data_IF_977714291664
#
_entry.id   IF_977714291664
#
_cell.length_a   1.000
_cell.length_b   1.000
_cell.length_c   1.000
_cell.angle_alpha   90.00
_cell.angle_beta   90.00
_cell.angle_gamma   90.00
#
_symmetry.space_group_name_H-M   'P 1'
#
loop_
_entity.id
_entity.type
_entity.pdbx_description
1 polymer ?
#
# COMPACT_ATOMS: atom_id res chain seq x y z
N UNK A 1 -100.71 33.12 29.81
CA UNK A 1 -100.60 31.72 29.25
C UNK A 1 -99.10 31.43 29.61
N UNK A 2 -99.24 29.85 30.00
CA UNK A 2 -97.99 29.56 30.51
C UNK A 2 -97.24 28.58 29.12
N UNK A 3 -96.31 28.83 28.73
CA UNK A 3 -95.62 27.98 28.53
C UNK A 3 -94.07 27.30 28.96
N UNK A 4 -94.12 25.85 29.36
CA UNK A 4 -93.24 25.05 30.11
C UNK A 4 -92.03 25.18 29.24
N UNK A 5 -90.57 25.62 29.73
CA UNK A 5 -89.45 25.23 29.03
C UNK A 5 -89.15 24.17 29.74
N UNK A 6 -88.34 23.01 29.01
CA UNK A 6 -87.96 21.98 29.48
C UNK A 6 -86.33 21.97 29.57
N UNK A 7 -85.87 21.22 31.12
CA UNK A 7 -84.14 21.58 30.91
C UNK A 7 -83.53 20.67 30.26
N UNK A 8 -82.54 20.81 29.97
CA UNK A 8 -80.91 20.68 29.42
C UNK A 8 -80.17 19.83 30.52
N UNK A 9 -79.86 18.97 30.34
CA UNK A 9 -78.72 17.93 31.26
C UNK A 9 -77.53 18.56 30.24
N UNK A 10 -76.62 19.19 30.68
CA UNK A 10 -75.32 19.72 30.28
C UNK A 10 -74.61 18.29 30.93
N UNK A 11 -73.88 17.08 29.73
CA UNK A 11 -73.20 16.25 30.18
C UNK A 11 -71.68 16.59 30.21
N UNK A 12 -70.96 16.89 31.09
CA UNK A 12 -69.17 17.71 31.10
C UNK A 12 -68.79 15.91 30.34
N UNK A 13 -68.03 16.21 29.51
CA UNK A 13 -66.97 15.37 29.00
C UNK A 13 -66.37 15.54 29.76
N UNK A 14 -65.17 14.98 30.78
CA UNK A 14 -63.54 15.48 31.15
C UNK A 14 -62.81 14.19 30.03
N UNK A 15 -61.82 15.48 29.38
CA UNK A 15 -60.91 15.13 28.16
C UNK A 15 -59.41 14.99 28.96
N UNK A 16 -59.06 14.09 29.44
CA UNK A 16 -57.63 13.90 29.66
C UNK A 16 -56.83 15.11 28.85
N UNK A 17 -55.78 15.37 29.56
CA UNK A 17 -54.74 15.97 29.11
C UNK A 17 -53.91 15.66 28.30
N UNK A 18 -53.45 15.15 26.84
CA UNK A 18 -52.81 14.84 25.88
C UNK A 18 -51.57 15.32 26.19
N UNK A 19 -50.31 14.89 27.14
CA UNK A 19 -49.14 14.71 27.10
C UNK A 19 -48.40 14.76 25.52
N UNK A 20 -48.06 16.16 25.26
CA UNK A 20 -47.67 16.22 24.08
C UNK A 20 -45.87 16.01 24.30
N UNK A 21 -45.55 14.62 24.24
CA UNK A 21 -43.94 13.92 24.45
C UNK A 21 -43.19 14.71 22.83
N UNK A 22 -43.00 16.19 23.14
CA UNK A 22 -41.98 16.70 22.00
C UNK A 22 -40.66 15.80 21.91
N UNK A 23 -41.15 15.00 20.78
CA UNK A 23 -40.30 14.13 20.28
C UNK A 23 -39.11 15.04 19.37
N UNK A 24 -38.44 16.04 20.07
CA UNK A 24 -37.26 16.44 19.85
C UNK A 24 -36.27 15.59 19.39
N UNK A 25 -36.86 14.81 17.75
CA UNK A 25 -35.60 14.25 17.43
C UNK A 25 -34.40 14.97 16.79
N UNK A 26 -32.94 14.77 17.70
CA UNK A 26 -32.45 15.56 17.63
C UNK A 26 -31.87 14.61 16.56
N UNK A 27 -31.85 15.36 15.46
CA UNK A 27 -31.45 15.20 14.04
C UNK A 27 -29.90 15.91 13.70
N UNK A 28 -28.91 15.01 14.56
CA UNK A 28 -28.00 15.33 14.44
C UNK A 28 -27.89 15.77 12.89
N UNK A 29 -27.29 17.29 12.28
CA UNK A 29 -26.76 17.58 10.79
C UNK A 29 -26.19 16.53 10.40
N UNK A 30 -26.47 15.40 9.44
CA UNK A 30 -25.48 14.55 8.67
C UNK A 30 -23.91 15.21 8.73
N UNK A 31 -23.36 14.33 8.81
CA UNK A 31 -21.82 14.53 8.79
C UNK A 31 -21.47 15.36 7.43
N UNK A 32 -20.98 16.59 7.15
CA UNK A 32 -20.36 17.41 6.53
C UNK A 32 -19.36 16.13 5.30
N UNK A 33 -19.70 16.12 4.46
CA UNK A 33 -18.69 15.37 3.88
C UNK A 33 -17.17 15.57 4.07
N UNK A 34 -16.34 15.31 4.11
CA UNK A 34 -14.88 15.57 4.44
C UNK A 34 -14.72 16.27 2.99
N UNK A 35 -13.48 18.05 3.52
CA UNK A 35 -13.10 18.37 2.17
C UNK A 35 -12.30 17.73 1.34
N UNK A 36 -12.29 17.67 -0.38
CA UNK A 36 -11.43 16.99 -1.27
C UNK A 36 -10.36 17.08 -0.37
N UNK A 37 -9.64 15.98 -0.67
CA UNK A 37 -7.65 16.07 -0.07
C UNK A 37 -7.31 16.14 -1.60
N UNK A 38 -5.65 17.09 -1.66
CA UNK A 38 -5.29 17.21 -2.72
C UNK A 38 -4.24 16.40 -3.56
N UNK A 39 -4.13 15.16 -2.43
CA UNK A 39 -3.11 14.22 -2.33
C UNK A 39 -4.63 13.00 -2.56
N UNK A 40 -4.47 12.37 -4.04
CA UNK A 40 -4.88 11.36 -4.25
C UNK A 40 -4.90 10.15 -3.17
N UNK A 41 -6.22 9.19 -3.10
CA UNK A 41 -6.29 8.51 -1.83
C UNK A 41 -6.83 7.36 -2.58
N UNK A 42 -5.72 5.93 -2.34
CA UNK A 42 -5.89 4.65 -2.51
C UNK A 42 -6.36 3.87 -1.42
N UNK A 43 -7.81 3.09 -1.46
CA UNK A 43 -7.92 2.64 -0.37
C UNK A 43 -7.94 0.71 -1.00
N UNK A 44 -7.60 0.31 -0.66
CA UNK A 44 -7.02 -1.44 -0.33
C UNK A 44 -8.47 -2.23 -0.03
N UNK A 45 -8.44 -3.39 -1.07
CA UNK A 45 -9.35 -4.26 -0.25
C UNK A 45 -8.46 -5.30 0.59
N UNK A 46 -7.99 -4.94 1.50
CA UNK A 46 -6.89 -5.66 2.38
C UNK A 46 -7.14 -4.92 3.26
N UNK A 47 -6.65 -5.65 4.62
CA UNK A 47 -6.64 -5.15 6.21
C UNK A 47 -5.38 -4.75 6.45
N UNK A 48 -3.95 -5.32 5.76
CA UNK A 48 -2.63 -5.22 6.12
C UNK A 48 -2.18 -4.81 4.38
N UNK A 49 -1.48 -4.17 4.22
CA UNK A 49 0.03 -4.00 3.38
C UNK A 49 0.91 -5.18 3.13
N UNK A 50 0.84 -5.91 2.48
CA UNK A 50 1.98 -6.69 2.43
C UNK A 50 2.86 -6.17 2.05
N UNK A 51 4.63 -6.40 2.09
CA UNK A 51 5.69 -6.44 1.94
C UNK A 51 5.62 -6.53 -0.27
N UNK A 52 4.87 -7.71 -0.33
CA UNK A 52 4.90 -7.82 -1.76
C UNK A 52 4.06 -6.86 -2.77
N UNK A 53 3.02 -6.36 -1.79
CA UNK A 53 2.17 -5.10 -1.98
C UNK A 53 2.37 -4.06 -2.71
N UNK A 54 3.25 -3.95 -1.36
CA UNK A 54 3.85 -2.26 -0.96
C UNK A 54 4.95 -2.18 -2.25
N UNK A 55 5.65 -3.05 -2.30
CA UNK A 55 7.11 -3.36 -3.71
C UNK A 55 6.22 -3.06 -5.06
N UNK A 56 5.31 -3.87 -5.35
CA UNK A 56 4.79 -3.80 -6.77
C UNK A 56 3.74 -2.11 -6.70
N UNK A 57 3.07 -1.73 -5.95
CA UNK A 57 2.53 -0.58 -6.08
C UNK A 57 3.50 0.55 -6.18
N UNK A 58 4.67 0.54 -5.67
CA UNK A 58 5.88 1.66 -5.34
C UNK A 58 6.49 1.13 -6.80
N UNK A 59 6.54 0.24 -7.11
CA UNK A 59 7.44 0.31 -8.78
C UNK A 59 6.22 0.35 -9.99
N UNK A 60 5.38 0.27 -9.95
CA UNK A 60 4.51 0.55 -11.02
C UNK A 60 3.78 2.22 -10.13
N UNK A 61 4.15 2.90 -9.29
CA UNK A 61 4.06 4.21 -9.51
C UNK A 61 5.29 5.08 -10.35
N UNK A 62 6.18 4.62 -9.74
CA UNK A 62 7.53 4.75 -10.32
C UNK A 62 7.41 5.00 -11.94
N UNK A 63 6.99 3.81 -12.45
CA UNK A 63 6.64 3.80 -14.02
C UNK A 63 5.52 4.57 -14.16
N UNK A 64 4.94 5.20 -13.88
CA UNK A 64 3.89 5.79 -14.31
C UNK A 64 4.35 7.37 -13.93
N UNK A 65 5.01 7.84 -12.83
CA UNK A 65 5.49 8.98 -12.82
C UNK A 65 6.73 8.73 -13.73
N UNK A 66 7.62 8.42 -14.43
CA UNK A 66 8.22 8.39 -15.42
C UNK A 66 7.82 8.56 -16.81
N UNK A 67 6.75 8.09 -16.79
CA UNK A 67 5.41 8.59 -17.89
C UNK A 67 4.94 9.68 -18.32
N UNK A 68 4.32 9.90 -17.02
CA UNK A 68 3.31 11.49 -16.81
C UNK A 68 4.09 12.60 -16.75
N UNK A 69 5.09 12.26 -16.74
CA UNK A 69 6.60 13.47 -16.43
C UNK A 69 7.43 13.60 -17.46
N UNK A 70 6.94 12.83 -18.59
CA UNK A 70 7.80 12.98 -19.86
C UNK A 70 9.07 11.89 -19.85
N UNK A 71 9.03 11.85 -18.97
CA UNK A 71 10.55 10.62 -18.82
C UNK A 71 11.40 9.69 -19.96
N UNK A 72 9.68 9.18 -19.96
CA UNK A 72 10.10 8.11 -21.39
C UNK A 72 8.73 8.21 -22.22
N UNK A 73 9.27 7.68 -23.29
CA UNK A 73 7.72 7.70 -24.31
C UNK A 73 6.73 7.45 -24.28
N UNK A 74 6.78 6.11 -23.48
CA UNK A 74 5.67 5.14 -23.52
C UNK A 74 5.94 4.46 -22.00
N UNK A 75 4.84 3.83 -21.56
CA UNK A 75 4.57 3.36 -20.09
C UNK A 75 5.53 2.07 -20.21
N UNK A 76 6.75 2.07 -18.82
CA UNK A 76 7.52 1.03 -19.10
C UNK A 76 7.36 -0.55 -19.54
N UNK A 77 6.11 -0.68 -18.62
CA UNK A 77 5.63 -2.04 -19.18
C UNK A 77 5.27 -2.40 -20.90
N UNK A 78 5.16 -1.49 -21.61
CA UNK A 78 4.63 -1.66 -22.95
C UNK A 78 6.27 -1.45 -23.58
N UNK A 79 6.82 -0.27 -22.80
CA UNK A 79 8.46 -0.70 -23.76
C UNK A 79 8.91 -1.83 -23.41
N UNK A 80 8.79 -2.75 -22.23
CA UNK A 80 9.10 -3.87 -22.91
C UNK A 80 8.99 -4.86 -23.37
N UNK A 81 7.93 -4.87 -24.21
CA UNK A 81 7.48 -5.49 -25.19
C UNK A 81 7.30 -4.98 -26.98
N UNK A 82 7.78 -3.84 -26.73
CA UNK A 82 8.05 -3.30 -28.26
C UNK A 82 9.06 -3.97 -29.06
N UNK A 83 8.69 -4.27 -30.22
CA UNK A 83 9.91 -4.76 -30.86
C UNK A 83 11.44 -4.36 -30.46
N UNK A 84 12.32 -4.08 -30.81
CA UNK A 84 13.62 -3.89 -30.81
C UNK A 84 14.49 -3.38 -32.14
N UNK A 85 13.64 -2.33 -32.82
CA UNK A 85 14.18 -2.03 -34.13
C UNK A 85 15.80 -1.35 -34.14
N UNK A 86 16.35 -1.18 -35.41
CA UNK A 86 17.77 -1.44 -35.06
C UNK A 86 18.35 -1.48 -33.88
N UNK A 87 18.92 -2.34 -33.10
CA UNK A 87 19.42 -2.64 -32.31
C UNK A 87 20.85 -1.93 -31.83
N UNK A 88 21.37 -1.21 -32.93
CA UNK A 88 22.64 -0.37 -33.18
C UNK A 88 22.45 0.81 -32.94
N UNK A 89 20.97 1.48 -33.08
CA UNK A 89 20.20 2.69 -32.74
C UNK A 89 20.79 3.39 -31.12
N UNK A 90 21.58 4.39 -31.00
CA UNK A 90 21.22 4.98 -29.78
C UNK A 90 20.17 5.29 -29.02
N UNK A 91 19.13 5.49 -29.37
CA UNK A 91 17.85 5.15 -29.12
C UNK A 91 17.48 3.42 -28.06
N UNK A 92 17.81 2.37 -29.02
CA UNK A 92 17.81 1.04 -28.50
C UNK A 92 18.27 0.81 -27.07
N UNK A 93 19.71 1.46 -27.06
CA UNK A 93 20.57 1.30 -25.79
C UNK A 93 20.57 2.28 -24.41
N UNK A 94 19.56 3.14 -24.88
CA UNK A 94 18.95 4.15 -23.73
C UNK A 94 17.89 3.34 -23.13
N UNK A 95 17.09 3.00 -24.49
CA UNK A 95 15.47 1.64 -24.03
C UNK A 95 15.98 0.25 -22.83
N UNK A 96 17.12 0.08 -23.37
CA UNK A 96 18.04 -1.45 -22.97
C UNK A 96 18.22 -0.65 -21.24
N UNK A 97 19.39 0.14 -21.22
CA UNK A 97 19.59 0.70 -19.60
C UNK A 97 18.60 0.84 -19.21
N UNK A 98 17.39 1.78 -19.62
CA UNK A 98 16.68 2.10 -18.39
C UNK A 98 15.63 0.74 -18.19
N UNK A 99 15.62 -0.11 -18.68
CA UNK A 99 15.06 -1.39 -18.95
C UNK A 99 15.35 -2.16 -17.79
N UNK A 100 16.53 -2.43 -18.10
CA UNK A 100 18.13 -2.96 -16.81
C UNK A 100 17.66 -2.16 -15.48
N UNK A 101 17.91 -0.95 -15.57
CA UNK A 101 18.00 -0.45 -14.39
C UNK A 101 16.39 -0.69 -13.71
N UNK A 102 15.24 -0.42 -14.03
CA UNK A 102 13.78 -0.23 -13.23
C UNK A 102 13.48 -1.66 -13.18
N UNK A 103 14.08 -2.97 -13.91
CA UNK A 103 14.07 -4.28 -13.52
C UNK A 103 14.91 -4.50 -11.91
N UNK A 104 16.37 -3.88 -12.15
CA UNK A 104 17.18 -3.92 -10.77
C UNK A 104 16.23 -3.36 -9.66
N UNK A 105 15.95 -1.97 -9.83
CA UNK A 105 15.20 -1.35 -8.90
C UNK A 105 13.55 -2.32 -8.58
N UNK A 106 12.96 -3.16 -9.16
CA UNK A 106 11.81 -3.41 -8.77
C UNK A 106 12.33 -4.62 -8.20
N UNK A 107 13.65 -5.40 -8.36
CA UNK A 107 14.02 -6.52 -7.47
C UNK A 107 14.28 -5.88 -6.10
N UNK A 108 15.26 -4.94 -6.14
CA UNK A 108 15.65 -4.34 -4.80
C UNK A 108 14.40 -3.63 -3.80
N UNK A 109 13.50 -3.18 -4.69
CA UNK A 109 12.21 -2.77 -3.95
C UNK A 109 11.61 -3.91 -3.29
N UNK A 110 11.45 -5.05 -3.70
CA UNK A 110 10.76 -6.52 -3.22
C UNK A 110 11.52 -6.65 -2.12
N UNK A 111 12.88 -6.39 -1.89
CA UNK A 111 13.58 -7.16 -0.69
C UNK A 111 13.90 -5.84 0.08
N UNK A 112 13.59 -4.66 -0.50
CA UNK A 112 13.88 -3.68 0.05
C UNK A 112 12.12 -3.17 1.99
N UNK A 113 11.33 -3.67 0.74
CA UNK A 113 9.80 -3.65 1.81
C UNK A 113 10.24 -4.62 2.57
N UNK A 114 10.23 -6.49 2.09
CA UNK A 114 10.80 -7.70 3.56
C UNK A 114 11.72 -6.58 4.78
N UNK A 115 12.89 -6.34 4.27
CA UNK A 115 14.05 -5.45 5.26
C UNK A 115 12.92 -4.62 6.16
N UNK A 116 12.25 -3.75 5.76
CA UNK A 116 11.68 -2.87 5.96
C UNK A 116 10.38 -3.01 7.05
N UNK A 117 9.67 -4.39 6.22
CA UNK A 117 8.63 -5.35 7.29
C UNK A 117 9.40 -5.09 8.97
N UNK A 118 10.55 -5.71 8.51
CA UNK A 118 11.63 -6.64 9.60
C UNK A 118 11.85 -5.80 10.51
N UNK A 119 12.08 -4.69 10.04
CA UNK A 119 13.05 -3.19 10.68
C UNK A 119 11.42 -2.51 12.13
N UNK A 120 10.49 -2.58 10.82
CA UNK A 120 9.04 -2.12 11.88
C UNK A 120 8.86 -3.15 12.95
N UNK A 121 8.95 -4.72 12.66
CA UNK A 121 8.51 -5.38 13.47
C UNK A 121 9.41 -5.72 14.96
N UNK A 122 10.91 -5.10 14.83
CA UNK A 122 11.65 -4.83 16.12
C UNK A 122 11.11 -3.66 16.64
N UNK A 123 10.55 -2.69 16.04
CA UNK A 123 10.57 -1.28 16.78
C UNK A 123 9.08 -1.35 17.67
N UNK A 124 7.81 -2.44 17.72
CA UNK A 124 7.09 -2.68 18.60
C UNK A 124 7.57 -3.91 19.45
N UNK A 125 7.65 -3.24 20.92
CA UNK A 125 8.59 -3.97 22.02
C UNK A 125 7.20 -4.21 22.65
N UNK A 126 6.34 -3.80 22.39
CA UNK A 126 4.85 -4.42 22.60
C UNK A 126 4.91 -5.64 21.86
N UNK A 127 4.68 -6.90 22.66
CA UNK A 127 4.15 -8.26 22.19
C UNK A 127 2.36 -7.84 21.60
N UNK A 128 1.94 -6.41 21.33
CA UNK A 128 0.85 -6.35 20.39
C UNK A 128 0.68 -6.77 18.78
N UNK A 129 -0.75 -7.65 19.09
CA UNK A 129 -0.33 -8.81 18.18
C UNK A 129 -0.90 -8.54 16.49
N UNK A 130 -0.22 -7.28 16.20
CA UNK A 130 -1.01 -6.43 14.97
C UNK A 130 0.35 -5.39 14.81
N UNK A 131 1.77 -5.38 15.03
CA UNK A 131 2.12 -4.19 14.51
C UNK A 131 2.54 -3.99 12.85
N UNK A 132 2.23 -2.89 12.68
CA UNK A 132 2.58 -2.30 11.34
C UNK A 132 2.80 -1.45 11.38
N UNK A 133 3.25 -0.63 10.25
CA UNK A 133 4.10 0.68 10.00
C UNK A 133 3.56 1.48 8.86
N UNK A 134 3.87 2.72 8.80
CA UNK A 134 3.70 3.73 7.92
C UNK A 134 5.36 3.63 6.68
N UNK A 135 5.49 3.39 5.33
CA UNK A 135 5.95 3.45 4.88
C UNK A 135 6.21 4.48 3.90
N UNK A 136 7.49 5.38 4.00
CA UNK A 136 7.08 6.53 3.03
C UNK A 136 8.51 6.34 1.97
N UNK A 137 7.65 6.98 0.41
CA UNK A 137 8.81 6.63 -0.55
C UNK A 137 8.71 7.73 -1.55
N UNK A 138 9.90 8.52 -2.24
CA UNK A 138 9.72 9.70 -3.36
C UNK A 138 10.68 9.51 -4.32
N UNK A 139 9.67 9.93 -5.47
CA UNK A 139 10.32 10.04 -6.72
C UNK A 139 11.11 11.55 -6.73
N UNK A 140 12.11 11.28 -7.10
CA UNK A 140 12.84 12.77 -6.93
C UNK A 140 13.22 12.57 -8.88
N UNK A 141 12.68 13.61 -9.53
CA UNK A 141 13.31 14.34 -11.34
C UNK A 141 13.72 15.22 -11.27
N UNK A 142 15.40 15.39 -11.65
CA UNK A 142 15.98 16.48 -11.80
C UNK A 142 17.45 15.87 -11.51
N UNK A 143 18.72 17.00 -12.06
CA UNK A 143 20.12 16.79 -11.20
C UNK A 143 20.79 16.10 -10.26
N UNK A 144 20.10 16.66 -9.24
CA UNK A 144 20.51 16.31 -7.59
C UNK A 144 19.05 16.23 -7.12
N UNK A 145 18.85 15.14 -5.97
CA UNK A 145 17.79 15.19 -4.83
C UNK A 145 17.41 16.77 -4.08
N UNK A 146 18.58 17.54 -4.07
CA UNK A 146 18.63 19.01 -3.25
C UNK A 146 17.90 19.30 -4.07
N UNK A 147 18.70 19.58 -5.79
CA UNK A 147 17.99 20.69 -6.86
C UNK A 147 17.05 19.74 -7.76
N UNK A 148 15.89 19.07 -7.71
CA UNK A 148 14.77 18.51 -7.95
C UNK A 148 14.11 19.12 -8.44
N UNK A 149 13.43 19.13 -9.45
CA UNK A 149 12.64 20.08 -10.05
C UNK A 149 10.82 19.61 -9.94
N UNK A 150 10.94 18.05 -9.96
CA UNK A 150 9.60 17.69 -9.30
C UNK A 150 10.14 16.46 -8.22
N UNK A 151 8.92 16.14 -7.53
CA UNK A 151 8.52 15.16 -5.86
C UNK A 151 7.95 14.70 -6.24
N UNK A 152 7.38 13.48 -6.32
CA UNK A 152 6.58 12.67 -6.09
C UNK A 152 6.41 11.51 -4.74
N UNK A 153 5.89 11.79 -3.70
CA UNK A 153 5.27 11.47 -2.34
C UNK A 153 4.55 9.96 -2.94
N UNK A 154 5.22 9.02 -1.92
CA UNK A 154 4.39 7.75 -1.97
C UNK A 154 4.15 7.77 -0.23
N UNK A 155 3.19 7.32 0.13
CA UNK A 155 2.48 7.01 2.01
C UNK A 155 1.82 5.91 1.49
N UNK A 156 2.33 4.54 2.18
CA UNK A 156 2.06 3.29 2.35
C UNK A 156 1.81 3.29 3.61
N UNK A 157 0.58 2.91 4.28
CA UNK A 157 -0.40 2.82 5.60
C UNK A 157 -0.57 1.63 5.53
N UNK A 158 -0.51 1.03 6.58
CA UNK A 158 -0.37 -0.39 7.24
C UNK A 158 0.24 -1.60 6.57
N UNK A 159 1.03 -1.16 6.59
CA UNK A 159 2.88 -1.69 5.89
C UNK A 159 2.98 -3.25 6.99
N UNK A 160 2.39 -4.49 6.92
CA UNK A 160 2.13 -5.43 7.50
C UNK A 160 3.99 -5.57 7.75
N UNK A 161 3.87 -5.52 9.36
CA UNK A 161 5.63 -5.60 10.22
C UNK A 161 5.65 -7.47 10.53
N UNK A 162 6.42 -7.69 10.11
CA UNK A 162 6.76 -9.24 9.93
C UNK A 162 8.93 -9.32 10.69
N UNK A 163 8.75 -10.36 11.92
CA UNK A 163 9.87 -10.77 11.65
C UNK A 163 10.30 -12.25 10.68
N UNK A 164 11.07 -12.28 9.98
CA UNK A 164 11.64 -13.33 8.75
C UNK A 164 12.00 -14.43 9.64
N UNK A 165 11.35 -15.37 9.40
CA UNK A 165 12.12 -16.63 9.79
C UNK A 165 11.29 -17.11 11.17
N UNK A 166 10.67 -15.97 12.14
CA UNK A 166 9.43 -16.51 13.22
C UNK A 166 8.31 -17.04 12.56
N UNK A 167 8.34 -18.83 12.49
CA UNK A 167 6.54 -19.62 12.80
C UNK A 167 6.20 -18.24 13.18
N UNK A 168 4.73 -18.91 12.08
CA UNK A 168 3.37 -17.54 13.38
C UNK A 168 3.04 -18.73 13.81
N UNK A 169 3.44 -19.16 15.30
CA UNK A 169 3.15 -20.10 16.26
C UNK A 169 1.47 -20.03 17.02
N UNK A 170 1.10 -18.74 16.25
CA UNK A 170 -0.19 -18.11 16.73
C UNK A 170 -1.14 -18.96 15.79
N UNK A 171 -1.07 -20.00 15.05
CA UNK A 171 -1.87 -21.29 14.60
C UNK A 171 -1.86 -22.30 15.48
N UNK A 172 -0.81 -22.61 16.32
CA UNK A 172 -0.81 -23.53 17.44
C UNK A 172 -1.28 -23.76 18.45
N UNK A 173 -2.33 -22.52 18.84
CA UNK A 173 -2.82 -22.63 20.24
C UNK A 173 -3.85 -22.55 20.20
N UNK A 174 -4.64 -23.40 19.88
CA UNK A 174 -5.94 -23.87 20.18
C UNK A 174 -6.19 -25.97 19.99
N UNK A 175 -6.48 -26.30 20.55
CA UNK A 175 -6.85 -27.72 21.24
C UNK A 175 -5.85 -28.67 21.87
N UNK A 176 -5.36 -28.77 22.83
CA UNK A 176 -4.37 -29.36 23.81
C UNK A 176 -4.96 -29.01 25.24
N UNK A 177 -5.93 -28.77 25.70
CA UNK A 177 -6.15 -28.97 27.17
C UNK A 177 -6.38 -29.94 27.73
N UNK A 178 -5.21 -30.99 27.95
CA UNK A 178 -4.96 -31.90 28.49
C UNK A 178 -3.68 -32.86 28.17
N UNK A 179 -2.96 -32.77 29.61
CA UNK A 179 -2.01 -33.40 30.66
C UNK A 179 -0.77 -32.15 30.84
N UNK A 180 -1.33 -32.48 32.61
CA UNK A 180 0.07 -32.14 33.40
C UNK A 180 0.67 -33.43 33.27
N UNK A 181 2.04 -33.29 32.64
CA UNK A 181 2.99 -34.06 32.96
C UNK A 181 4.35 -33.98 33.14
N UNK A 182 4.62 -33.65 34.92
CA UNK A 182 6.35 -33.24 35.10
C UNK A 182 7.09 -34.22 34.64
N UNK A 183 7.96 -33.67 33.66
CA UNK A 183 9.56 -34.47 34.11
C UNK A 183 10.75 -33.69 33.66
N UNK A 184 11.34 -33.32 34.46
CA UNK A 184 12.52 -32.94 34.80
C UNK A 184 13.72 -33.66 34.07
N UNK A 185 14.37 -32.77 33.20
CA UNK A 185 15.72 -33.12 32.44
C UNK A 185 16.62 -32.19 31.88
N UNK A 186 17.89 -32.22 32.60
CA UNK A 186 19.29 -31.84 32.74
C UNK A 186 19.82 -32.29 31.65
N UNK A 187 20.41 -31.93 30.73
CA UNK A 187 21.34 -32.05 29.94
C UNK A 187 21.85 -31.05 28.82
N UNK A 188 22.71 -30.07 28.73
CA UNK A 188 24.14 -30.29 29.09
C UNK A 188 24.81 -31.14 27.52
N UNK A 189 25.17 -30.59 26.79
CA UNK A 189 26.11 -30.92 25.71
C UNK A 189 26.75 -29.38 25.11
N UNK A 190 27.80 -29.35 25.33
CA UNK A 190 28.44 -28.01 24.35
C UNK A 190 29.89 -29.09 23.25
N UNK A 191 28.92 -28.63 21.92
CA UNK A 191 29.88 -29.08 20.75
C UNK A 191 30.17 -27.85 20.17
N UNK A 192 31.49 -27.40 20.20
CA UNK A 192 32.80 -26.76 18.97
C UNK A 192 32.50 -27.39 18.36
N UNK A 193 32.42 -26.39 17.04
CA UNK A 193 32.63 -27.38 15.87
C UNK A 193 33.31 -26.12 14.61
N UNK A 194 34.54 -25.91 14.77
CA UNK A 194 35.65 -25.17 13.88
C UNK A 194 35.39 -26.59 12.81
N UNK A 195 35.10 -25.59 11.37
CA UNK A 195 36.03 -25.85 10.25
C UNK A 195 35.69 -25.03 9.52
N UNK A 196 37.34 -24.52 9.30
CA UNK A 196 37.84 -23.71 8.13
C UNK A 196 38.08 -24.84 6.61
N UNK A 197 37.44 -23.92 5.67
CA UNK A 197 37.68 -24.40 4.32
C UNK A 197 37.75 -23.32 3.41
N UNK A 198 39.21 -23.14 3.45
CA UNK A 198 40.06 -22.82 2.10
C UNK A 198 39.46 -23.57 1.04
N UNK A 199 38.73 -22.89 -0.38
CA UNK A 199 38.64 -23.40 -1.18
C UNK A 199 38.40 -22.52 -2.40
N UNK A 200 39.87 -21.94 -2.80
CA UNK A 200 40.16 -21.89 -3.83
C UNK A 200 39.37 -22.01 -5.66
N UNK A 201 38.92 -21.74 -6.43
CA UNK A 201 38.97 -22.20 -7.69
C UNK A 201 38.62 -21.87 -8.95
N UNK A 202 39.17 -21.03 -9.46
CA UNK A 202 39.41 -20.58 -11.02
C UNK A 202 38.67 -21.74 -11.87
N UNK A 203 37.72 -20.85 -12.40
CA UNK A 203 37.43 -21.92 -13.57
C UNK A 203 36.61 -20.77 -14.36
N UNK A 204 37.37 -20.07 -15.19
CA UNK A 204 37.24 -19.96 -16.81
C UNK A 204 36.16 -19.87 -17.57
N UNK A 205 36.26 -19.25 -19.04
CA UNK A 205 35.31 -19.27 -20.05
C UNK A 205 34.37 -19.40 -20.68
N UNK A 206 33.81 -17.91 -21.12
CA UNK A 206 33.51 -17.85 -22.61
C UNK A 206 32.30 -18.81 -23.38
N UNK A 207 31.03 -18.95 -23.04
CA UNK A 207 30.40 -19.31 -23.63
C UNK A 207 29.03 -18.22 -24.35
N UNK A 208 29.59 -17.78 -25.33
CA UNK A 208 28.41 -17.15 -26.27
C UNK A 208 27.96 -17.84 -27.12
N UNK A 209 26.62 -17.81 -26.49
CA UNK A 209 25.62 -18.74 -27.06
C UNK A 209 23.98 -17.81 -27.97
N UNK A 210 24.33 -17.20 -29.08
CA UNK A 210 23.42 -17.20 -29.97
C UNK A 210 22.35 -18.21 -30.12
N UNK A 211 21.32 -17.86 -29.45
CA UNK A 211 20.00 -18.82 -29.93
C UNK A 211 19.11 -17.95 -30.79
N UNK A 212 18.86 -18.19 -31.83
CA UNK A 212 17.91 -17.52 -32.63
C UNK A 212 16.50 -18.74 -32.26
N UNK A 213 15.83 -18.83 -31.58
CA UNK A 213 14.92 -19.38 -32.13
C UNK A 213 13.38 -18.05 -32.63
N UNK A 214 12.97 -18.17 -33.55
CA UNK A 214 12.06 -17.69 -33.87
C UNK A 214 10.78 -18.25 -34.22
N UNK A 215 9.74 -17.93 -33.46
CA UNK A 215 8.86 -18.37 -33.54
C UNK A 215 7.40 -17.63 -32.86
N UNK A 216 7.31 -17.07 -34.45
CA UNK A 216 5.87 -16.82 -35.30
C UNK A 216 4.70 -17.37 -34.07
N UNK A 217 3.90 -16.98 -32.94
CA UNK A 217 2.75 -17.56 -32.99
C UNK A 217 1.55 -16.47 -33.10
N UNK A 218 0.90 -15.98 -34.47
CA UNK A 218 -0.09 -15.93 -34.68
C UNK A 218 -1.48 -16.37 -34.41
N UNK A 219 -1.64 -15.67 -32.77
CA UNK A 219 -3.10 -16.10 -32.81
C UNK A 219 -3.92 -15.24 -33.46
N UNK A 220 -4.73 -15.28 -34.04
CA UNK A 220 -5.97 -14.85 -34.76
C UNK A 220 -7.21 -15.55 -34.31
N UNK A 221 -7.44 -14.38 -34.03
CA UNK A 221 -8.93 -13.76 -33.34
C UNK A 221 -10.25 -14.14 -34.01
N UNK A 222 -10.85 -15.57 -33.82
CA UNK A 222 -11.95 -15.80 -33.48
C UNK A 222 -13.49 -15.41 -32.64
N UNK A 223 -14.35 -14.23 -32.99
CA UNK A 223 -15.25 -14.68 -33.35
C UNK A 223 -16.03 -15.19 -31.84
N UNK A 224 -17.12 -14.22 -31.58
CA UNK A 224 -18.39 -14.83 -30.92
C UNK A 224 -19.49 -15.46 -31.49
N UNK A 225 -19.77 -16.49 -30.79
CA UNK A 225 -21.00 -17.14 -31.30
C UNK A 225 -21.75 -18.07 -29.83
N UNK A 226 -22.69 -16.57 -29.34
CA UNK A 226 -23.81 -16.77 -28.49
C UNK A 226 -24.74 -18.17 -28.90
N UNK A 227 -24.37 -19.16 -28.12
CA UNK A 227 -24.96 -20.76 -27.46
C UNK A 227 -25.89 -20.35 -25.82
N UNK A 228 -27.33 -20.17 -26.22
CA UNK A 228 -28.25 -20.39 -24.87
C UNK A 228 -27.91 -21.60 -24.72
N UNK A 229 -27.50 -22.04 -23.53
CA UNK A 229 -28.12 -23.35 -22.66
C UNK A 229 -29.21 -23.10 -21.86
N UNK A 230 -30.21 -24.46 -22.06
CA UNK A 230 -31.41 -24.42 -21.66
C UNK A 230 -31.15 -24.87 -19.60
N UNK A 231 -32.41 -23.98 -19.46
CA UNK A 231 -32.50 -23.98 -17.81
C UNK A 231 -32.72 -25.50 -16.81
N UNK A 232 -32.48 -25.53 -15.91
CA UNK A 232 -32.58 -26.92 -15.22
C UNK A 232 -33.93 -26.49 -14.35
N UNK A 233 -34.40 -27.92 -14.23
CA UNK A 233 -35.84 -27.96 -13.33
C UNK A 233 -35.50 -27.50 -12.07
N UNK A 234 -36.95 -26.94 -11.49
CA UNK A 234 -37.29 -26.93 -10.11
C UNK A 234 -37.66 -27.40 -9.48
N UNK A 235 -37.37 -28.27 -8.48
CA UNK A 235 -37.74 -29.11 -7.20
C UNK A 235 -37.02 -29.61 -6.87
N UNK A 236 -36.40 -29.35 -5.38
CA UNK A 236 -36.14 -30.47 -3.85
C UNK A 236 -36.48 -29.77 -2.73
N UNK A 237 -37.77 -30.01 -2.14
CA UNK A 237 -37.71 -29.00 -0.40
C UNK A 237 -36.81 -29.96 0.50
N UNK A 238 -36.03 -28.66 1.41
CA UNK A 238 -35.48 -29.75 2.79
C UNK A 238 -36.12 -29.89 3.48
N UNK A 239 -36.24 -30.97 4.18
CA UNK A 239 -36.67 -31.57 5.59
C UNK A 239 -36.21 -30.53 6.47
N UNK A 240 -36.96 -30.19 7.57
CA UNK A 240 -36.56 -29.44 8.60
C UNK A 240 -35.69 -30.14 9.74
N UNK A 241 -34.48 -30.32 9.83
CA UNK A 241 -33.55 -31.54 10.88
C UNK A 241 -33.53 -30.45 11.49
N UNK A 242 -34.02 -30.52 13.37
CA UNK A 242 -33.39 -29.87 14.55
C UNK A 242 -32.55 -30.42 14.53
N UNK A 243 -31.11 -30.30 14.35
CA UNK A 243 -29.96 -30.41 15.26
C UNK A 243 -29.33 -28.62 15.24
N UNK A 244 -29.58 -28.55 16.47
CA UNK A 244 -29.17 -26.91 17.33
C UNK A 244 -27.65 -27.22 17.13
N UNK A 245 -26.55 -27.32 16.52
CA UNK A 245 -25.05 -27.23 16.93
C UNK A 245 -24.72 -25.33 16.37
N UNK A 246 -24.33 -25.03 16.97
CA UNK A 246 -23.14 -23.65 16.65
C UNK A 246 -22.73 -23.99 15.19
N UNK A 247 -23.24 -23.38 14.22
CA UNK A 247 -22.29 -23.70 13.28
C UNK A 247 -20.18 -23.22 13.57
N UNK A 248 -19.69 -24.02 13.43
CA UNK A 248 -18.18 -23.86 13.47
C UNK A 248 -18.08 -22.53 13.45
N UNK A 249 -17.02 -21.75 13.98
CA UNK A 249 -16.31 -20.47 13.56
C UNK A 249 -15.83 -20.41 12.29
N UNK A 250 -15.87 -19.48 11.12
CA UNK A 250 -15.31 -19.61 9.60
C UNK A 250 -13.63 -19.69 10.33
N UNK A 251 -13.20 -20.68 9.84
CA UNK A 251 -11.69 -20.82 9.61
C UNK A 251 -11.36 -19.97 8.88
N UNK A 252 -10.77 -18.65 8.98
CA UNK A 252 -10.07 -17.88 7.69
C UNK A 252 -8.69 -18.69 7.49
N UNK A 253 -9.01 -19.23 6.19
CA UNK A 253 -7.90 -19.81 5.59
C UNK A 253 -7.28 -18.94 4.99
N UNK A 254 -5.45 -19.12 5.06
CA UNK A 254 -4.93 -17.97 5.01
C UNK A 254 -5.34 -18.21 3.15
N UNK A 255 -4.91 -16.70 2.30
CA UNK A 255 -5.37 -16.66 0.89
C UNK A 255 -4.38 -17.37 0.04
N UNK A 256 -4.95 -18.07 -0.55
CA UNK A 256 -4.07 -18.55 -2.09
C UNK A 256 -3.37 -17.68 -3.03
N UNK A 257 -2.00 -18.30 -3.33
CA UNK A 257 -1.60 -17.73 -3.99
C UNK A 257 -2.26 -16.76 -5.21
N UNK A 258 -3.16 -17.85 -6.00
CA UNK A 258 -4.11 -17.05 -7.19
C UNK A 258 -4.67 -15.90 -6.34
N UNK A 259 -5.26 -15.73 -5.23
CA UNK A 259 -6.12 -14.39 -4.76
C UNK A 259 -5.22 -13.61 -4.67
N UNK A 260 -3.93 -13.65 -4.26
CA UNK A 260 -3.21 -12.91 -3.79
C UNK A 260 -2.37 -12.09 -4.98
N UNK A 261 -2.43 -12.40 -6.08
CA UNK A 261 -1.92 -12.32 -7.79
C UNK A 261 -3.28 -11.60 -8.30
N UNK A 262 -4.16 -11.80 -8.19
CA UNK A 262 -5.26 -11.46 -8.22
C UNK A 262 -5.49 -9.87 -7.43
N UNK A 263 -5.31 -10.03 -6.38
CA UNK A 263 -5.45 -8.79 -5.14
C UNK A 263 -4.65 -7.62 -6.23
N UNK A 264 -3.33 -8.56 -6.49
CA UNK A 264 -2.11 -7.50 -6.41
C UNK A 264 -2.40 -6.19 -7.51
N UNK A 265 -3.38 -7.03 -9.16
CA UNK A 265 -3.73 -7.04 -10.02
C UNK A 265 -4.66 -5.53 -9.97
N UNK A 266 -5.48 -5.89 -9.12
CA UNK A 266 -6.95 -4.89 -8.43
C UNK A 266 -6.46 -3.98 -7.83
N UNK A 267 -5.23 -4.08 -7.28
CA UNK A 267 -4.85 -2.64 -6.89
C UNK A 267 -4.05 -1.75 -7.37
N UNK A 268 -2.93 -2.70 -8.30
CA UNK A 268 -2.54 -1.77 -9.75
C UNK A 268 -2.89 -1.16 -10.59
N UNK A 269 -4.41 -2.18 -10.76
CA UNK A 269 -5.30 -1.05 -11.85
C UNK A 269 -5.93 0.14 -11.11
N UNK A 270 -6.20 -0.01 -9.77
CA UNK A 270 -6.70 0.87 -9.16
C UNK A 270 -5.92 2.37 -9.06
N UNK A 271 -4.24 2.09 -8.97
CA UNK A 271 -3.48 3.09 -8.75
C UNK A 271 -3.27 3.71 -10.11
N UNK A 272 -3.50 2.96 -11.26
CA UNK A 272 -3.30 3.54 -12.74
C UNK A 272 -4.43 4.13 -12.50
N UNK A 273 -5.51 4.09 -12.42
CA UNK A 273 -7.03 4.66 -12.73
C UNK A 273 -6.81 6.01 -11.83
N UNK A 274 -6.50 6.00 -10.16
CA UNK A 274 -6.52 7.14 -9.36
C UNK A 274 -5.32 8.13 -10.17
N UNK A 275 -4.39 7.55 -10.15
CA UNK A 275 -3.57 8.78 -11.23
C UNK A 275 -3.88 9.44 -12.55
N UNK A 276 -4.74 8.58 -13.15
CA UNK A 276 -5.45 9.30 -14.47
C UNK A 276 -6.81 9.99 -14.18
N UNK A 277 -7.08 10.07 -12.86
CA UNK A 277 -8.41 10.87 -12.19
C UNK A 277 -7.50 11.78 -12.14
N UNK A 278 -6.52 12.28 -11.66
CA UNK A 278 -6.46 13.07 -10.90
C UNK A 278 -4.73 13.79 -11.44
N UNK A 279 -5.21 13.18 -12.46
CA UNK A 279 -4.18 13.81 -13.91
C UNK A 279 -5.23 15.10 -14.78
N UNK A 280 -6.32 14.75 -14.58
CA UNK A 280 -7.22 15.55 -15.50
C UNK A 280 -8.07 16.34 -14.66
N UNK A 281 -7.96 16.51 -13.59
CA UNK A 281 -8.82 17.51 -12.62
C UNK A 281 -8.34 18.70 -12.14
N UNK A 282 -6.88 18.92 -11.99
CA UNK A 282 -6.81 20.04 -11.52
C UNK A 282 -5.46 20.75 -12.80
N UNK A 283 -6.35 22.44 -12.84
CA UNK A 283 -5.98 23.21 -13.99
C UNK A 283 -4.71 24.23 -14.42
N UNK A 284 -3.95 22.81 -15.09
CA UNK A 284 -2.52 22.20 -15.10
C UNK A 284 -1.61 22.43 -13.94
N UNK A 285 -2.34 21.99 -12.81
CA UNK A 285 -1.46 21.34 -11.82
C UNK A 285 -1.69 19.75 -11.67
N UNK A 286 -2.03 19.08 -12.64
CA UNK A 286 -1.80 18.07 -12.45
C UNK A 286 -0.30 16.77 -11.76
N UNK A 287 -0.53 15.98 -12.00
CA UNK A 287 0.57 15.14 -12.25
C UNK A 287 1.56 15.22 -13.47
N UNK A 288 0.39 15.51 -14.37
CA UNK A 288 0.98 15.43 -15.80
C UNK A 288 1.42 16.32 -15.97
N UNK A 289 3.16 16.87 -16.01
CA UNK A 289 4.18 17.97 -16.36
C UNK A 289 5.23 17.46 -17.42
N UNK A 290 5.38 17.90 -18.43
CA UNK A 290 5.96 17.85 -19.38
C UNK A 290 7.67 18.64 -18.63
N UNK A 291 7.93 17.58 -18.96
CA UNK A 291 9.97 17.96 -18.32
C UNK A 291 10.34 17.11 -19.15
N UNK A 292 11.54 17.77 -19.84
CA UNK A 292 12.60 17.52 -20.19
C UNK A 292 12.99 16.37 -19.55
N UNK A 293 13.31 15.40 -20.18
CA UNK A 293 14.24 14.19 -19.00
C UNK A 293 15.53 14.41 -18.55
N UNK A 294 15.79 13.57 -17.39
CA UNK A 294 16.50 13.60 -16.49
C UNK A 294 16.90 12.81 -15.48
N UNK A 295 17.73 12.82 -14.56
CA UNK A 295 17.74 11.80 -13.71
C UNK A 295 16.71 11.40 -12.55
N UNK A 296 16.28 10.13 -12.43
CA UNK A 296 15.17 10.16 -11.58
C UNK A 296 15.93 9.46 -10.35
N UNK A 297 15.84 9.95 -8.93
CA UNK A 297 16.28 9.60 -8.03
C UNK A 297 15.37 8.84 -6.96
N UNK A 298 15.37 7.59 -6.46
CA UNK A 298 14.26 6.82 -5.20
C UNK A 298 14.76 7.23 -4.06
N UNK A 299 14.24 8.05 -2.92
CA UNK A 299 14.65 7.84 -1.44
C UNK A 299 13.10 7.38 -1.39
N UNK A 300 13.52 6.46 0.40
CA UNK A 300 13.43 5.98 1.15
C UNK A 300 13.37 6.43 2.56
N UNK A 301 12.06 6.56 3.09
CA UNK A 301 12.03 6.86 4.69
C UNK A 301 11.84 5.60 5.51
N UNK A 302 13.12 4.73 6.21
CA UNK A 302 13.40 3.79 7.00
C UNK A 302 14.32 3.98 8.48
N UNK A 303 13.62 3.72 9.35
CA UNK A 303 14.87 3.31 10.57
C UNK A 303 16.15 3.35 10.22
N UNK A 304 17.03 3.83 11.25
CA UNK A 304 18.28 3.39 11.12
C UNK A 304 19.09 2.24 11.23
N UNK A 305 18.55 0.95 11.56
CA UNK A 305 18.37 -0.05 11.67
C UNK A 305 18.26 -0.70 10.51
N UNK A 306 17.49 -0.04 9.71
CA UNK A 306 17.27 -0.56 8.07
C UNK A 306 18.87 -0.62 7.50
N UNK A 307 19.29 -2.24 6.68
CA UNK A 307 20.03 -2.54 6.26
C UNK A 307 19.46 -3.56 5.02
N UNK A 308 19.93 -2.68 4.07
CA UNK A 308 19.59 -3.34 2.33
C UNK A 308 21.29 -2.91 1.73
N UNK A 309 21.93 -3.92 0.86
CA UNK A 309 22.90 -3.53 0.12
C UNK A 309 22.80 -2.54 -0.97
N UNK A 310 21.61 -2.21 -1.24
CA UNK A 310 21.36 -1.44 -2.67
C UNK A 310 20.58 -0.13 -2.07
N UNK A 311 21.07 0.59 -0.81
CA UNK A 311 20.43 1.87 -0.43
C UNK A 311 21.65 2.05 0.98
N UNK A 312 22.10 3.33 0.63
CA UNK A 312 22.74 4.24 0.64
C UNK A 312 21.78 5.63 2.07
N UNK A 313 22.25 5.67 3.50
CA UNK A 313 21.72 6.39 4.18
C UNK A 313 22.25 8.14 3.81
N UNK A 314 21.43 9.07 4.04
CA UNK A 314 21.82 9.91 3.10
C UNK A 314 21.42 11.23 4.25
N UNK A 315 21.77 11.16 5.33
CA UNK A 315 21.30 12.61 6.53
C UNK A 315 21.30 13.84 5.81
N UNK A 316 22.19 14.17 5.37
CA UNK A 316 22.39 15.87 4.69
C UNK A 316 21.17 16.05 3.93
N UNK A 317 20.37 15.30 3.68
CA UNK A 317 19.18 15.40 2.75
C UNK A 317 17.91 15.32 3.73
N UNK A 318 17.95 14.94 5.35
CA UNK A 318 16.86 15.37 6.32
C UNK A 318 15.93 16.34 6.28
N UNK A 319 16.54 17.37 6.72
CA UNK A 319 15.78 18.09 6.72
C UNK A 319 14.95 19.28 5.67
N UNK A 320 15.11 18.68 4.04
CA UNK A 320 15.14 19.04 3.08
C UNK A 320 13.19 17.98 2.63
N UNK A 321 13.82 16.62 3.01
CA UNK A 321 12.43 15.61 2.60
C UNK A 321 11.51 15.35 4.26
N UNK A 322 12.60 15.86 4.86
CA UNK A 322 11.06 16.21 5.97
C UNK A 322 9.83 17.11 6.06
N UNK A 323 11.16 18.26 5.35
CA UNK A 323 9.98 19.37 5.19
C UNK A 323 8.62 18.92 4.11
N UNK A 324 9.05 18.39 3.03
CA UNK A 324 8.91 18.01 2.19
C UNK A 324 7.59 16.33 2.57
N UNK A 325 7.62 15.75 3.17
CA UNK A 325 7.16 14.59 4.19
C UNK A 325 5.77 15.25 5.12
N UNK A 326 6.12 16.78 6.00
CA UNK A 326 5.59 17.20 6.60
C UNK A 326 4.20 17.82 5.67
N UNK A 327 4.71 18.54 4.08
CA UNK A 327 3.74 18.94 3.07
C UNK A 327 2.82 17.80 2.90
N UNK A 328 3.25 16.96 2.66
CA UNK A 328 2.47 15.92 1.93
C UNK A 328 1.54 15.66 3.00
N UNK A 329 2.26 14.55 4.38
CA UNK A 329 0.69 14.78 5.20
C UNK A 329 -0.26 15.78 5.76
N UNK A 330 0.34 17.04 5.47
CA UNK A 330 -0.47 18.00 5.48
C UNK A 330 -1.53 18.06 4.62
N UNK A 331 -1.01 18.00 2.88
CA UNK A 331 -2.06 17.87 2.02
C UNK A 331 -2.83 16.97 1.52
N UNK A 332 -2.71 15.78 2.20
CA UNK A 332 -3.48 14.49 2.44
C UNK A 332 -4.60 14.57 3.32
N UNK A 333 -4.33 15.33 4.55
CA UNK A 333 -5.25 15.08 5.55
C UNK A 333 -4.68 14.29 6.57
N UNK A 334 -3.61 13.51 6.89
CA UNK A 334 -3.73 12.49 7.66
C UNK A 334 -2.41 13.17 8.80
N UNK A 335 -2.65 14.60 8.65
CA UNK A 335 -2.04 15.14 9.70
C UNK A 335 -2.73 15.46 10.92
N UNK A 336 -2.71 14.88 12.05
CA UNK A 336 -3.69 15.44 13.14
C UNK A 336 -3.68 16.82 13.17
N UNK A 337 -4.98 17.47 13.22
CA UNK A 337 -5.12 18.54 13.60
C UNK A 337 -4.11 19.38 14.69
N UNK A 338 -3.21 19.99 14.13
CA UNK A 338 -2.29 20.42 15.33
C UNK A 338 -2.90 22.03 15.26
N UNK A 339 -3.77 22.63 16.62
CA UNK A 339 -4.23 24.11 16.75
C UNK A 339 -3.52 24.97 16.19
N UNK A 340 -2.12 24.87 16.96
CA UNK A 340 -0.82 25.95 16.96
C UNK A 340 0.03 26.24 15.36
N UNK A 341 -0.34 25.61 14.61
CA UNK A 341 0.43 25.81 13.42
C UNK A 341 0.37 27.42 12.75
N UNK A 342 1.70 28.33 13.08
CA UNK A 342 1.34 29.38 12.26
C UNK A 342 1.51 28.85 11.05
N UNK A 343 0.91 29.56 10.20
CA UNK A 343 1.39 29.22 8.52
C UNK A 343 2.78 29.20 8.48
N UNK A 344 3.13 28.37 8.03
CA UNK A 344 4.61 28.17 7.51
C UNK A 344 4.79 28.74 6.32
N UNK A 345 5.35 29.22 5.86
CA UNK A 345 5.79 29.77 4.40
C UNK A 345 6.18 28.81 3.22
N UNK A 346 4.90 28.53 1.97
CA UNK A 346 4.41 27.90 1.16
C UNK A 346 6.09 27.16 0.62
N UNK A 347 6.19 26.11 0.61
CA UNK A 347 6.97 25.06 0.55
C UNK A 347 6.72 25.23 -0.82
N UNK A 348 8.01 24.53 -1.99
CA UNK A 348 7.42 23.99 -3.57
C UNK A 348 6.20 23.11 -3.28
N UNK A 349 5.68 22.84 -4.43
CA UNK A 349 4.59 21.66 -5.00
C UNK A 349 4.85 20.40 -4.62
N UNK A 350 4.20 19.93 -3.39
CA UNK A 350 4.24 18.02 -3.48
C UNK A 350 3.27 17.72 -4.00
N UNK A 351 3.51 16.86 -5.10
CA UNK A 351 2.73 15.87 -5.66
C UNK A 351 3.01 14.36 -4.82
N UNK A 352 1.82 13.66 -4.78
CA UNK A 352 1.76 12.10 -4.29
C UNK A 352 0.63 11.29 -4.67
N UNK A 353 0.50 10.21 -4.16
CA UNK A 353 -0.35 9.13 -3.42
C UNK A 353 0.09 8.45 -2.38
N UNK A 354 -1.18 8.77 -1.92
CA UNK A 354 -1.75 7.90 -0.29
C UNK A 354 -2.23 6.88 -0.58
N UNK A 355 -1.62 5.74 0.10
CA UNK A 355 -2.13 4.08 -0.45
C UNK A 355 -2.63 3.49 1.08
N UNK A 356 -3.71 3.68 1.31
CA UNK A 356 -4.03 2.83 2.57
C UNK A 356 -4.58 1.20 2.52
N UNK A 357 -4.69 0.82 3.41
CA UNK A 357 -5.28 -0.59 3.05
C UNK A 357 -6.64 -0.36 4.28
N UNK A 358 -8.09 -1.38 4.24
CA UNK A 358 -9.40 -1.56 4.68
C UNK A 358 -9.52 -1.27 5.84
N UNK A 359 -8.45 -1.00 6.85
CA UNK A 359 -8.58 -0.28 7.84
C UNK A 359 -7.30 0.75 8.31
N UNK A 360 -8.02 1.74 7.97
CA UNK A 360 -7.27 2.74 8.08
C UNK A 360 -6.56 2.88 9.69
N UNK A 361 -5.09 3.02 9.92
CA UNK A 361 -4.43 2.91 11.18
C UNK A 361 -5.36 4.03 11.75
N UNK A 362 -5.69 3.92 12.89
CA UNK A 362 -6.26 5.21 14.07
C UNK A 362 -5.23 5.82 14.27
N UNK A 363 -5.17 7.19 13.89
CA UNK A 363 -3.67 8.01 14.76
C UNK A 363 -3.66 7.43 16.30
N UNK A 364 -4.40 7.04 17.17
CA UNK A 364 -4.09 6.85 18.64
C UNK A 364 -3.02 5.41 18.57
N UNK A 365 -2.66 4.89 17.87
CA UNK A 365 -1.41 4.19 17.98
C UNK A 365 0.23 4.82 18.17
N UNK A 366 0.19 6.08 17.36
CA UNK A 366 1.44 6.55 17.15
C UNK A 366 1.78 7.49 18.67
N UNK A 367 0.72 7.63 18.85
CA UNK A 367 0.95 8.35 20.32
C UNK A 367 1.18 8.10 21.73
N UNK A 368 2.12 7.25 21.40
CA UNK A 368 3.20 7.00 22.75
C UNK A 368 4.53 7.83 22.96
N UNK A 369 3.60 8.86 22.71
CA UNK A 369 5.12 10.35 22.79
C UNK A 369 5.38 10.57 23.35
N UNK A 370 5.63 9.27 24.68
CA UNK A 370 6.38 9.59 25.76
C UNK A 370 8.04 8.71 26.21
N UNK A 371 7.68 7.86 25.52
CA UNK A 371 9.22 7.32 25.74
C UNK A 371 10.37 7.35 24.39
N UNK A 372 11.53 7.01 25.20
CA UNK A 372 12.45 7.55 24.62
C UNK A 372 12.81 6.71 23.58
N UNK A 373 12.61 6.80 22.14
CA UNK A 373 12.84 6.37 21.11
C UNK A 373 14.25 6.22 21.07
N UNK A 374 14.72 4.61 20.67
CA UNK A 374 15.98 4.20 20.35
C UNK A 374 16.69 5.12 19.54
N UNK A 375 17.97 5.39 19.48
CA UNK A 375 18.66 5.93 18.35
C UNK A 375 18.71 5.49 17.04
N UNK A 376 18.38 3.81 17.11
CA UNK A 376 18.38 2.73 15.85
C UNK A 376 17.02 2.94 15.28
N UNK A 377 16.22 3.15 16.12
CA UNK A 377 14.60 3.54 15.46
C UNK A 377 14.20 4.75 14.96
N UNK A 378 14.93 5.77 14.96
CA UNK A 378 14.99 6.86 14.55
C UNK A 378 14.87 7.11 12.57
N UNK A 379 13.89 7.39 12.48
CA UNK A 379 13.31 7.57 11.12
C UNK A 379 15.04 8.52 10.27
N UNK A 380 15.38 7.71 9.13
CA UNK A 380 16.43 8.64 8.28
C UNK A 380 16.06 8.84 7.02
N UNK A 381 16.17 9.52 6.00
CA UNK A 381 16.32 9.25 4.75
C UNK A 381 17.44 8.02 4.22
N UNK A 382 17.25 7.19 2.97
CA UNK A 382 18.01 6.32 2.47
C UNK A 382 17.80 6.82 0.74
N UNK A 383 18.81 6.70 0.15
CA UNK A 383 19.02 6.76 -1.52
C UNK A 383 19.27 5.41 -2.34
N UNK A 384 18.42 4.93 -2.92
CA UNK A 384 19.10 3.78 -4.00
C UNK A 384 20.45 4.36 -4.45
N UNK A 385 21.22 3.60 -4.52
CA UNK A 385 22.76 3.90 -5.11
C UNK A 385 22.64 3.52 -6.74
N UNK A 386 21.47 3.15 -7.76
CA UNK A 386 21.24 2.83 -8.54
C UNK A 386 20.86 4.35 -9.41
N UNK A 387 20.73 4.02 -10.90
CA UNK A 387 20.32 5.09 -11.70
C UNK A 387 19.36 5.02 -13.00
N UNK A 388 18.25 5.95 -13.05
CA UNK A 388 17.29 5.85 -13.81
C UNK A 388 17.41 7.12 -14.50
N UNK A 389 17.79 6.81 -15.96
CA UNK A 389 18.04 7.59 -16.83
C UNK A 389 16.64 8.16 -17.42
N UNK A 390 15.90 9.02 -17.80
CA UNK A 390 14.70 9.29 -18.80
C UNK A 390 15.34 9.19 -20.03
N UNK A 391 14.43 9.20 -21.27
CA UNK A 391 14.88 9.49 -22.66
C UNK A 391 13.27 10.27 -23.43
N UNK A 392 13.70 11.27 -24.11
CA UNK A 392 12.91 11.66 -25.20
C UNK A 392 12.31 11.16 -26.60
N UNK A 393 13.58 10.56 -27.15
CA UNK A 393 13.82 9.79 -28.11
C UNK A 393 13.41 9.05 -29.04
N UNK A 394 12.41 8.62 -29.47
CA UNK A 394 11.70 7.20 -29.87
C UNK A 394 12.23 6.95 -31.11
#
# INVERSE_FOLDING_TARGET
MRVLALSDCKLERHVPPREIEDIYTNRQPAPMPPPPTKIPFITLDADLVTDSMAARLCISLVGHVLFLKSQVPFPVIQMARMPGGDTTSRTAKKRQELLNSFDTLASHLNTTFTALSTAFAHHSGTEDARSSGRAYLAVVLGPTPGSAKCRVMVGVDALEAKVWGKRDDRLSVCEGAGAEDDEQSDSGDESDSDNDSDGEADTNESGNSDSSGDEEAAWETETEESSQAPSPPLSRTPSPSSSSSPPPPPHILPPTYAQELEALRTAERLLSRTLASACGENDGQGMASEMAPTLTHIVLRAPRKFMHPAWVPRQTLSGAFDALLDQFLEESGERPERDDIKKKKKGGKVEGVWICSRQRLTEDSEIISGEEISEEDEMIWWTWDGKLVGFADW
#
